data_IF_510887864230
#
_entry.id   IF_510887864230
#
_cell.length_a   1.000
_cell.length_b   1.000
_cell.length_c   1.000
_cell.angle_alpha   90.00
_cell.angle_beta   90.00
_cell.angle_gamma   90.00
#
_symmetry.space_group_name_H-M   'P 1'
#
loop_
_entity.id
_entity.type
_entity.pdbx_description
1 polymer ?
#
# COMPACT_ATOMS: atom_id res chain seq x y z
N UNK A 1 -10.63 4.74 10.59
CA UNK A 1 -9.61 4.62 8.67
C UNK A 1 -8.62 5.17 9.09
N UNK A 2 -7.83 4.19 8.40
CA UNK A 2 -6.19 3.73 8.80
C UNK A 2 -5.42 4.45 7.11
N UNK A 3 -4.09 4.92 7.15
CA UNK A 3 -3.42 4.77 5.88
C UNK A 3 -2.70 3.35 5.90
N UNK A 4 -1.96 2.69 5.31
CA UNK A 4 -1.01 2.02 5.06
C UNK A 4 0.22 2.49 4.24
N UNK A 5 1.47 2.41 4.50
CA UNK A 5 2.24 2.59 3.63
C UNK A 5 3.04 1.84 2.95
N UNK A 6 2.78 1.56 1.87
CA UNK A 6 3.42 0.69 0.80
C UNK A 6 4.76 1.22 0.36
N UNK A 7 5.50 0.00 -0.01
CA UNK A 7 7.05 0.44 -0.02
C UNK A 7 7.62 1.31 -1.04
N UNK A 8 8.44 2.50 -0.57
CA UNK A 8 8.83 3.28 -1.49
C UNK A 8 7.53 4.48 -1.51
N UNK A 9 7.10 4.35 -0.16
CA UNK A 9 5.86 5.26 0.58
C UNK A 9 5.98 5.88 1.31
N UNK A 10 6.52 5.55 1.92
CA UNK A 10 6.76 5.68 3.66
C UNK A 10 6.64 7.70 4.29
N UNK A 11 7.58 8.05 3.55
CA UNK A 11 7.48 9.19 3.90
C UNK A 11 6.29 10.07 3.29
N UNK A 12 6.03 10.09 2.75
CA UNK A 12 4.79 10.45 2.10
C UNK A 12 3.23 10.05 2.94
N UNK A 13 3.35 8.88 2.73
CA UNK A 13 2.19 7.91 4.04
C UNK A 13 2.37 8.89 5.02
N UNK A 14 3.68 9.04 5.69
CA UNK A 14 4.05 9.71 7.26
C UNK A 14 3.11 10.94 7.08
N UNK A 15 3.35 11.83 6.10
CA UNK A 15 2.84 13.14 6.01
C UNK A 15 1.76 13.40 5.52
N UNK A 16 0.79 12.50 5.18
CA UNK A 16 -0.61 12.19 4.99
C UNK A 16 -1.46 12.04 6.20
N UNK A 17 -0.59 11.05 7.03
CA UNK A 17 -1.27 10.52 8.13
C UNK A 17 -0.94 11.98 9.12
N UNK A 18 -0.03 12.60 9.30
CA UNK A 18 0.25 13.51 9.97
C UNK A 18 -0.66 14.72 9.72
N UNK A 19 -1.35 14.85 8.51
CA UNK A 19 -1.89 16.01 7.62
C UNK A 19 -3.50 15.75 7.83
N UNK A 20 -3.50 14.59 8.63
CA UNK A 20 -5.18 14.31 7.95
C UNK A 20 -5.27 13.78 9.41
N UNK A 21 -4.49 13.23 10.61
CA UNK A 21 -4.45 13.16 12.06
C UNK A 21 -5.43 11.07 12.10
N UNK A 22 -4.68 11.01 11.05
CA UNK A 22 -4.95 9.42 10.81
C UNK A 22 -3.99 8.15 10.94
N UNK A 23 -4.03 7.67 11.70
CA UNK A 23 -3.29 6.65 12.42
C UNK A 23 -2.32 5.78 10.53
N UNK A 24 -1.26 5.51 11.10
CA UNK A 24 -0.22 5.11 10.04
C UNK A 24 -0.29 3.26 11.04
N UNK A 25 -0.28 2.51 9.95
CA UNK A 25 -0.59 0.98 9.84
C UNK A 25 1.01 0.70 9.94
N UNK A 26 1.49 -0.39 10.69
CA UNK A 26 2.82 -0.92 10.65
C UNK A 26 2.76 -2.10 9.59
N UNK A 27 3.56 -1.74 8.34
CA UNK A 27 4.13 -2.64 7.25
C UNK A 27 4.94 -3.32 7.69
N UNK A 28 5.34 -4.89 8.15
CA UNK A 28 6.88 -5.48 7.82
C UNK A 28 7.06 -5.95 6.19
N UNK A 29 7.82 -5.96 5.80
CA UNK A 29 7.74 -6.58 4.48
C UNK A 29 9.01 -6.91 4.28
N UNK A 30 9.57 -8.54 3.77
CA UNK A 30 10.98 -8.94 2.67
C UNK A 30 10.78 -9.08 1.48
N UNK A 31 11.91 -8.54 0.59
CA UNK A 31 12.18 -9.52 -0.90
C UNK A 31 12.97 -10.76 -0.52
N UNK A 32 12.32 -11.78 -1.16
CA UNK A 32 12.99 -12.90 -1.39
C UNK A 32 14.53 -12.73 -2.63
N UNK A 33 14.50 -13.87 -2.95
CA UNK A 33 16.14 -13.94 -3.30
C UNK A 33 15.77 -14.09 -4.89
N UNK A 34 14.33 -14.65 -5.15
CA UNK A 34 13.95 -15.13 -6.30
C UNK A 34 13.42 -13.92 -6.74
N UNK A 35 13.07 -12.72 -5.98
CA UNK A 35 12.72 -11.25 -6.40
C UNK A 35 10.82 -11.20 -5.69
N UNK A 36 10.25 -12.86 -4.76
CA UNK A 36 9.37 -12.23 -4.53
C UNK A 36 9.03 -11.23 -2.60
N UNK A 37 7.69 -10.98 -2.85
CA UNK A 37 7.69 -9.96 -2.27
C UNK A 37 6.61 -10.83 -0.80
N UNK A 38 6.82 -10.59 0.64
CA UNK A 38 6.13 -11.00 1.87
C UNK A 38 6.14 -9.92 2.14
N UNK A 39 4.41 -9.65 2.65
CA UNK A 39 4.27 -8.91 3.61
C UNK A 39 3.05 -9.27 4.94
N UNK A 40 3.85 -8.48 5.39
CA UNK A 40 2.70 -8.35 7.12
C UNK A 40 2.17 -7.10 7.29
N UNK A 41 0.91 -7.12 7.18
CA UNK A 41 0.54 -5.44 8.03
C UNK A 41 0.36 -6.09 9.94
N UNK A 42 0.84 -4.96 10.34
CA UNK A 42 0.07 -4.98 11.66
C UNK A 42 -1.49 -4.32 12.53
N UNK A 43 -1.82 -4.68 13.44
CA UNK A 43 -3.21 -4.00 13.81
C UNK A 43 -4.35 -4.59 13.31
N UNK A 44 -5.18 -4.20 13.96
CA UNK A 44 -6.62 -4.36 13.77
C UNK A 44 -7.46 -3.17 12.93
N UNK A 45 -7.70 -4.38 11.81
CA UNK A 45 -8.39 -4.10 10.07
C UNK A 45 -10.19 -4.16 10.45
N UNK A 46 -10.54 -5.14 10.75
CA UNK A 46 -12.06 -5.31 11.14
C UNK A 46 -12.89 -4.28 10.69
N UNK A 47 -13.90 -3.91 9.40
CA UNK A 47 -14.43 -2.88 9.38
C UNK A 47 -14.05 -1.46 9.11
N UNK A 48 -12.81 -1.71 9.33
CA UNK A 48 -11.69 -0.37 9.19
C UNK A 48 -12.00 -0.01 7.61
N UNK A 49 -11.58 1.28 6.86
CA UNK A 49 -11.63 1.95 5.45
C UNK A 49 -9.98 2.36 5.91
N UNK A 50 -9.27 1.48 4.81
CA UNK A 50 -7.69 1.76 4.49
C UNK A 50 -7.56 2.57 3.51
N UNK A 51 -6.25 3.67 3.73
CA UNK A 51 -5.72 4.11 2.55
C UNK A 51 -4.71 3.73 2.22
N UNK A 52 -3.97 2.94 0.93
CA UNK A 52 -2.99 2.79 0.68
C UNK A 52 -2.28 3.79 -0.15
N UNK A 53 -1.41 4.01 0.80
CA UNK A 53 -0.16 4.63 -0.47
C UNK A 53 1.08 4.60 -1.13
N UNK A 54 0.68 4.15 -2.01
CA UNK A 54 1.62 3.11 -2.67
C UNK A 54 2.09 4.22 -4.44
N UNK A 55 3.68 4.25 -4.73
CA UNK A 55 4.15 4.98 -5.85
C UNK A 55 4.50 3.37 -6.39
N UNK A 56 3.85 3.52 -8.28
CA UNK A 56 4.39 2.41 -8.64
C UNK A 56 5.76 2.51 -9.77
N UNK A 57 6.92 3.38 -8.70
CA UNK A 57 7.78 3.65 -9.41
C UNK A 57 9.16 3.80 -8.05
N UNK A 58 10.23 3.43 -8.30
CA UNK A 58 10.60 2.86 -9.60
C UNK A 58 10.25 1.37 -9.31
N UNK A 59 10.85 0.70 -10.30
CA UNK A 59 10.20 -0.59 -10.72
C UNK A 59 9.11 -0.89 -11.14
N UNK A 60 8.40 -0.42 -12.09
CA UNK A 60 6.70 -0.43 -12.18
C UNK A 60 6.25 -1.77 -11.75
N UNK A 61 6.39 -3.03 -12.61
CA UNK A 61 5.72 -4.20 -12.10
C UNK A 61 5.79 -4.45 -11.21
N UNK A 62 7.18 -4.64 -10.49
CA UNK A 62 7.17 -5.11 -8.84
C UNK A 62 6.45 -3.75 -8.03
N UNK A 63 6.60 -2.64 -8.45
CA UNK A 63 5.72 -1.92 -7.45
C UNK A 63 4.14 -2.29 -7.63
N UNK A 64 3.79 -2.15 -8.58
CA UNK A 64 2.59 -2.69 -9.34
C UNK A 64 2.10 -3.79 -8.39
N UNK A 65 2.49 -5.13 -8.93
CA UNK A 65 2.39 -6.46 -7.88
C UNK A 65 2.12 -5.80 -6.30
N UNK A 66 3.33 -5.21 -5.76
CA UNK A 66 3.32 -4.72 -4.11
C UNK A 66 1.57 -4.39 -3.96
N UNK A 67 1.34 -2.83 -4.87
CA UNK A 67 -0.07 -2.42 -4.67
C UNK A 67 -0.97 -3.58 -4.56
N UNK A 68 -1.00 -4.73 -5.51
CA UNK A 68 -2.35 -5.84 -5.82
C UNK A 68 -2.25 -6.19 -4.52
N UNK A 69 -1.11 -7.36 -4.26
CA UNK A 69 -1.32 -7.83 -2.79
C UNK A 69 -1.46 -7.03 -1.53
N UNK A 70 -0.74 -6.24 -1.21
CA UNK A 70 -1.93 -5.32 -0.60
C UNK A 70 -3.12 -5.04 -0.48
N UNK A 71 -3.37 -4.71 -1.66
CA UNK A 71 -5.22 -4.38 -1.63
C UNK A 71 -5.39 -6.02 -1.22
N UNK A 72 -5.17 -6.96 -2.02
CA UNK A 72 -5.55 -8.11 -1.27
C UNK A 72 -5.26 -8.95 -0.36
N UNK A 73 -4.34 -8.46 0.35
CA UNK A 73 -4.29 -8.65 1.93
C UNK A 73 -4.80 -8.08 2.68
N UNK A 74 -5.18 -6.88 2.73
CA UNK A 74 -5.99 -5.72 3.57
C UNK A 74 -7.20 -6.17 3.27
N UNK A 75 -7.82 -6.98 2.36
CA UNK A 75 -9.31 -6.99 1.54
C UNK A 75 -9.40 -8.74 3.23
N UNK A 76 -8.62 -9.52 3.03
CA UNK A 76 -8.78 -10.69 3.74
C UNK A 76 -8.25 -10.77 5.13
N UNK A 77 -8.13 -9.64 5.95
CA UNK A 77 -8.18 -9.61 7.27
C UNK A 77 -9.11 -8.35 7.72
N UNK A 78 -10.09 -8.40 6.66
CA UNK A 78 -11.36 -7.67 6.81
C UNK A 78 -11.56 -6.23 6.95
N UNK A 79 -10.86 -5.37 6.16
CA UNK A 79 -11.27 -3.88 5.73
C UNK A 79 -12.40 -3.55 5.17
N UNK A 80 -13.48 -2.89 5.53
CA UNK A 80 -14.31 -2.43 4.77
C UNK A 80 -14.35 -1.83 3.20
N UNK A 81 -13.24 -1.04 3.22
CA UNK A 81 -12.80 -0.47 1.84
C UNK A 81 -11.51 -0.38 2.09
N UNK A 82 -10.95 -0.20 0.76
CA UNK A 82 -9.70 -0.23 0.49
C UNK A 82 -9.57 0.91 -0.74
N UNK A 83 -8.53 1.90 -0.68
CA UNK A 83 -8.74 3.46 -1.46
C UNK A 83 -7.09 3.18 -1.65
N UNK A 84 -6.92 3.35 -2.92
CA UNK A 84 -5.44 3.14 -3.29
C UNK A 84 -5.07 4.78 -3.85
N UNK A 85 -3.96 5.38 -3.06
CA UNK A 85 -3.45 6.85 -3.20
C UNK A 85 -2.26 6.50 -4.02
N UNK A 86 -2.49 6.40 -5.65
CA UNK A 86 -1.17 5.94 -6.46
C UNK A 86 -0.62 7.37 -7.07
N UNK A 87 0.50 8.00 -6.10
CA UNK A 87 0.93 9.37 -6.77
C UNK A 87 1.95 9.36 -8.13
N UNK A 88 2.26 8.09 -8.74
CA UNK A 88 2.67 7.70 -10.06
C UNK A 88 2.13 6.92 -9.68
N UNK A 89 1.75 6.53 -11.57
CA UNK A 89 0.81 5.59 -11.88
C UNK A 89 1.28 4.55 -12.97
N UNK A 90 2.58 3.56 -12.98
CA UNK A 90 2.72 3.57 -13.94
C UNK A 90 1.58 2.77 -15.10
N UNK A 91 2.37 2.61 -16.53
CA UNK A 91 1.46 2.11 -17.55
C UNK A 91 0.29 2.97 -17.87
N UNK A 92 0.14 4.50 -17.43
CA UNK A 92 -0.54 5.32 -17.26
C UNK A 92 -0.76 5.93 -18.85
N UNK A 93 0.32 5.71 -19.45
CA UNK A 93 0.62 6.06 -21.07
C UNK A 93 0.24 5.25 -22.22
N UNK A 94 0.03 3.98 -21.56
CA UNK A 94 -0.21 2.83 -22.42
C UNK A 94 -1.92 2.82 -22.66
N UNK A 95 -3.01 4.04 -22.67
CA UNK A 95 -4.03 3.67 -22.91
C UNK A 95 -4.32 3.85 -24.10
N UNK A 96 -4.00 3.40 -24.90
CA UNK A 96 -4.24 3.48 -26.30
C UNK A 96 -3.60 1.83 -26.75
#
# INVERSE_FOLDING_TARGET
>A
MKILAGPNSEQLAQKIAEQLNLTLLGLSYKYFTDGETYFKIEGNLEKEDVIIVQTTYPNQEKRLLELIFLTNTLKKLGSDKVIAVVPYLCYARADR
#
